data_IF_254783491309
#
_entry.id   IF_254783491309
#
_cell.length_a   1.000
_cell.length_b   1.000
_cell.length_c   1.000
_cell.angle_alpha   90.00
_cell.angle_beta   90.00
_cell.angle_gamma   90.00
#
_symmetry.space_group_name_H-M   'P 1'
#
loop_
_entity.id
_entity.type
_entity.pdbx_description
1 polymer ?
#
# COMPACT_ATOMS: atom_id res chain seq x y z
N UNK A 1 -22.34 -21.56 -5.03
CA UNK A 1 -21.15 -21.54 -4.24
C UNK A 1 -20.20 -22.77 -4.76
N UNK A 2 -18.86 -21.85 -5.32
CA UNK A 2 -17.97 -22.85 -6.28
C UNK A 2 -16.85 -23.30 -5.56
N UNK A 3 -16.73 -23.14 -3.84
CA UNK A 3 -16.00 -23.51 -3.16
C UNK A 3 -16.07 -25.48 -2.73
N UNK A 4 -15.52 -26.25 -2.99
CA UNK A 4 -15.88 -27.88 -3.08
C UNK A 4 -15.54 -27.98 -1.07
N UNK A 5 -16.33 -28.88 -0.56
CA UNK A 5 -16.13 -29.37 0.37
C UNK A 5 -14.50 -29.49 1.41
N UNK A 6 -14.48 -29.02 2.02
CA UNK A 6 -13.42 -28.49 2.88
C UNK A 6 -11.91 -27.64 1.85
N UNK A 7 -12.76 -27.32 1.07
CA UNK A 7 -11.92 -25.89 0.56
C UNK A 7 -12.09 -25.04 1.32
N UNK A 8 -10.60 -24.30 1.02
CA UNK A 8 -10.22 -23.07 1.63
C UNK A 8 -9.71 -22.11 0.31
N UNK A 9 -10.52 -20.40 1.27
CA UNK A 9 -10.45 -19.37 0.36
C UNK A 9 -9.31 -18.90 0.86
N UNK A 10 -8.33 -17.95 -0.02
CA UNK A 10 -7.27 -17.37 0.19
C UNK A 10 -7.58 -15.80 -0.18
N UNK A 11 -7.38 -14.71 0.27
CA UNK A 11 -7.13 -13.61 -0.17
C UNK A 11 -6.16 -12.48 0.33
N UNK A 12 -5.33 -11.92 -0.25
CA UNK A 12 -4.94 -11.02 -0.12
C UNK A 12 -5.33 -9.76 0.33
N UNK A 13 -4.61 -8.78 1.10
CA UNK A 13 -5.19 -7.79 1.88
C UNK A 13 -3.66 -6.97 2.59
N UNK A 14 -4.02 -5.82 2.29
CA UNK A 14 -2.69 -4.71 3.41
C UNK A 14 -3.94 -3.67 3.91
N UNK A 15 -3.02 -3.24 5.05
CA UNK A 15 -3.62 -2.09 6.19
C UNK A 15 -3.36 -1.14 6.12
N UNK A 16 -3.71 0.03 7.05
CA UNK A 16 -3.89 1.01 6.90
C UNK A 16 -2.30 1.52 6.82
N UNK A 17 -1.67 1.30 7.51
CA UNK A 17 -0.37 1.80 7.60
C UNK A 17 0.97 1.24 6.10
N UNK A 18 0.11 0.09 5.11
CA UNK A 18 0.48 0.16 4.38
C UNK A 18 1.38 1.04 3.01
N UNK A 19 3.24 1.39 3.14
CA UNK A 19 3.56 1.99 2.18
C UNK A 19 3.28 3.56 2.57
N UNK A 20 2.98 3.66 4.01
CA UNK A 20 2.26 5.09 4.36
C UNK A 20 3.70 5.86 4.50
N UNK A 21 5.37 5.95 4.50
CA UNK A 21 6.54 6.80 4.28
C UNK A 21 6.43 7.27 2.54
N UNK A 22 5.58 6.69 1.37
CA UNK A 22 5.79 7.17 0.54
C UNK A 22 4.32 8.11 0.67
N UNK A 23 3.44 7.90 0.91
CA UNK A 23 2.53 9.02 1.33
C UNK A 23 2.81 10.39 1.92
N UNK A 24 3.74 10.22 3.00
CA UNK A 24 4.40 11.24 3.74
C UNK A 24 5.71 11.86 3.50
N UNK A 25 6.34 11.44 2.28
CA UNK A 25 7.66 11.57 1.37
C UNK A 25 6.72 13.05 0.35
N UNK A 26 5.69 12.61 -0.34
CA UNK A 26 5.18 13.56 -1.44
C UNK A 26 4.07 14.57 -0.51
N UNK A 27 3.44 13.99 0.45
CA UNK A 27 3.40 15.66 1.97
C UNK A 27 3.91 16.02 1.96
N UNK A 28 5.53 15.77 2.05
CA UNK A 28 6.58 16.76 2.72
C UNK A 28 7.20 17.51 1.24
N UNK A 29 6.64 17.10 0.14
CA UNK A 29 6.85 17.82 -1.09
C UNK A 29 6.12 19.10 -1.26
N UNK A 30 4.42 18.59 -1.26
CA UNK A 30 3.76 19.46 -1.31
C UNK A 30 2.34 18.78 -0.51
N UNK A 31 1.74 19.48 0.60
CA UNK A 31 1.20 18.71 1.04
C UNK A 31 -0.70 18.63 0.88
N UNK A 32 -0.61 19.05 -0.62
CA UNK A 32 -1.99 18.70 -1.65
C UNK A 32 -2.00 17.30 -2.11
N UNK A 33 -1.16 16.85 -2.18
CA UNK A 33 -0.75 15.80 -3.14
C UNK A 33 -1.69 14.92 -2.09
N UNK A 34 -1.95 13.43 -3.02
CA UNK A 34 -2.55 12.53 -2.52
C UNK A 34 -2.56 11.55 -3.81
N UNK A 35 -1.87 10.43 -3.09
CA UNK A 35 -1.45 9.14 -3.94
C UNK A 35 -2.70 8.50 -4.50
N UNK A 36 -3.35 8.53 -3.26
CA UNK A 36 -4.97 7.51 -3.69
C UNK A 36 -5.73 7.96 -3.30
N UNK A 37 -7.05 8.17 -3.88
CA UNK A 37 -8.33 9.07 -3.87
C UNK A 37 -8.86 8.01 -3.17
N UNK A 38 -9.19 6.79 -3.36
CA UNK A 38 -9.68 5.02 -2.94
C UNK A 38 -8.56 4.97 -1.65
N UNK A 39 -9.20 5.20 -0.51
CA UNK A 39 -8.16 4.28 0.48
C UNK A 39 -8.91 2.66 0.95
N UNK A 40 -8.59 1.41 -0.66
CA UNK A 40 -9.18 0.41 -0.47
C UNK A 40 -8.97 -0.48 0.98
N UNK A 41 -7.77 -0.43 1.63
CA UNK A 41 -7.72 -0.52 2.95
C UNK A 41 -9.35 -0.49 3.83
N UNK A 42 -9.59 0.65 3.61
CA UNK A 42 -10.92 0.65 4.35
C UNK A 42 -12.03 0.07 3.86
N UNK A 43 -12.08 -0.27 2.28
CA UNK A 43 -13.15 -1.45 2.17
C UNK A 43 -13.05 -2.48 1.93
N UNK A 44 -12.00 -2.94 1.97
CA UNK A 44 -11.56 -4.26 2.56
C UNK A 44 -9.95 -4.20 2.68
N UNK A 45 -9.45 -4.50 3.65
CA UNK A 45 -8.55 -4.29 4.43
C UNK A 45 -7.98 -5.50 5.44
N UNK A 46 -6.79 -5.49 6.40
CA UNK A 46 -6.19 -6.41 7.30
C UNK A 46 -7.20 -6.08 8.61
N UNK A 47 -7.61 -5.09 8.73
CA UNK A 47 -8.32 -4.78 9.65
C UNK A 47 -9.83 -4.85 10.14
N UNK A 48 -10.54 -4.60 8.90
CA UNK A 48 -12.13 -4.89 8.73
C UNK A 48 -12.16 -6.24 8.06
N UNK A 49 -11.05 -7.08 7.84
CA UNK A 49 -11.31 -8.12 6.67
C UNK A 49 -12.09 -9.50 7.50
N UNK A 50 -11.37 -9.29 8.88
CA UNK A 50 -12.10 -10.78 9.54
C UNK A 50 -13.92 -10.35 9.47
N UNK A 51 -14.04 -9.31 10.07
CA UNK A 51 -15.56 -8.84 10.19
C UNK A 51 -16.45 -9.33 8.87
N UNK A 52 -16.12 -8.59 7.75
CA UNK A 52 -16.69 -9.21 6.13
C UNK A 52 -16.69 -10.60 6.05
N UNK A 53 -15.77 -11.14 6.35
CA UNK A 53 -15.42 -12.22 6.13
C UNK A 53 -16.06 -13.28 7.09
N UNK A 54 -16.32 -13.08 8.26
CA UNK A 54 -17.00 -14.12 9.26
C UNK A 54 -18.35 -14.41 9.21
N UNK A 55 -19.60 -13.81 8.42
CA UNK A 55 -20.34 -14.06 8.07
C UNK A 55 -20.79 -15.59 6.90
N UNK A 56 -19.58 -15.86 6.28
CA UNK A 56 -19.55 -16.39 5.12
C UNK A 56 -18.70 -17.48 5.32
N UNK A 57 -17.43 -17.87 6.78
CA UNK A 57 -16.57 -18.67 6.82
C UNK A 57 -16.54 -19.11 8.36
N UNK A 58 -16.43 -20.19 8.86
CA UNK A 58 -16.63 -20.35 10.69
C UNK A 58 -15.31 -20.24 10.37
N UNK A 59 -13.88 -20.15 9.99
CA UNK A 59 -12.50 -19.56 10.57
C UNK A 59 -12.04 -18.56 9.37
N UNK A 60 -11.18 -18.13 10.12
CA UNK A 60 -11.01 -16.62 9.28
C UNK A 60 -9.65 -16.42 10.14
N UNK A 61 -8.48 -16.84 9.42
CA UNK A 61 -7.01 -16.79 9.83
C UNK A 61 -6.21 -15.34 9.15
N UNK A 62 -5.58 -14.40 9.69
CA UNK A 62 -4.43 -13.65 9.53
C UNK A 62 -3.21 -14.48 9.05
N UNK A 63 -2.81 -14.40 8.44
CA UNK A 63 -0.93 -14.77 7.88
C UNK A 63 -0.84 -13.26 6.98
N UNK A 64 0.45 -12.72 8.26
CA UNK A 64 1.31 -11.43 7.95
C UNK A 64 2.34 -11.97 6.89
N UNK A 65 2.59 -11.23 6.03
CA UNK A 65 3.79 -11.51 5.15
C UNK A 65 5.14 -10.40 5.97
N UNK A 66 6.09 -11.31 6.33
CA UNK A 66 6.81 -9.80 7.44
C UNK A 66 7.56 -9.92 5.81
N UNK A 67 8.12 -8.21 6.05
CA UNK A 67 8.28 -7.78 4.67
C UNK A 67 8.68 -5.98 4.60
N UNK A 68 10.14 -5.79 4.30
CA UNK A 68 10.04 -4.17 4.17
C UNK A 68 10.62 -3.86 2.67
N UNK A 69 10.43 -2.77 2.04
CA UNK A 69 11.64 -2.23 0.77
C UNK A 69 12.60 -1.22 1.69
N UNK A 70 14.08 -1.58 0.87
CA UNK A 70 15.21 -0.75 1.06
C UNK A 70 15.15 -0.15 -0.12
N UNK A 71 14.83 1.45 -0.11
CA UNK A 71 14.97 1.64 -1.40
C UNK A 71 16.31 2.84 -1.69
N UNK A 72 17.14 2.90 -2.55
CA UNK A 72 18.30 3.24 -2.59
C UNK A 72 18.55 4.06 -3.90
N UNK A 73 17.53 4.20 -4.54
CA UNK A 73 17.46 4.91 -6.01
C UNK A 73 16.15 5.75 -5.99
N UNK A 74 16.27 6.97 -6.10
CA UNK A 74 15.42 8.06 -6.40
C UNK A 74 14.11 7.93 -7.62
N UNK A 75 14.76 6.82 -8.69
CA UNK A 75 13.94 6.74 -9.88
C UNK A 75 12.93 5.80 -9.84
N UNK A 76 13.14 4.42 -9.46
CA UNK A 76 12.19 3.35 -9.08
C UNK A 76 11.02 3.91 -8.19
N UNK A 77 10.95 4.91 -7.15
CA UNK A 77 10.24 5.40 -6.40
C UNK A 77 9.42 6.23 -6.83
N UNK A 78 10.38 7.84 -8.04
CA UNK A 78 9.52 8.59 -8.70
C UNK A 78 8.46 8.09 -9.61
N UNK A 79 8.78 7.02 -10.11
CA UNK A 79 8.35 6.09 -11.40
C UNK A 79 7.27 5.56 -10.46
N UNK A 80 7.06 4.84 -9.06
CA UNK A 80 6.35 4.39 -8.43
C UNK A 80 4.98 5.60 -8.17
N UNK A 81 5.69 6.39 -7.86
CA UNK A 81 4.40 7.62 -7.28
C UNK A 81 4.09 8.13 -8.44
N UNK A 82 4.80 8.35 -9.57
CA UNK A 82 3.61 8.69 -10.93
C UNK A 82 2.70 7.90 -11.61
N UNK A 83 3.28 6.29 -10.94
CA UNK A 83 2.09 5.71 -11.69
C UNK A 83 0.50 5.38 -10.71
N UNK A 84 0.76 6.08 -9.47
CA UNK A 84 -0.36 6.46 -8.96
C UNK A 84 -1.72 6.56 -9.02
N UNK A 85 -3.07 6.01 -8.52
CA UNK A 85 -4.02 6.89 -9.25
C UNK A 85 -4.66 8.22 -8.90
N UNK A 86 -3.89 9.03 -7.68
CA UNK A 86 -4.47 10.33 -7.14
C UNK A 86 -4.21 11.89 -7.72
N UNK A 87 -3.98 13.01 -7.36
CA UNK A 87 -3.85 14.16 -8.11
C UNK A 87 -2.14 14.48 -8.05
N UNK A 88 -1.23 13.30 -7.80
CA UNK A 88 -0.36 13.39 -7.62
C UNK A 88 0.56 14.12 -9.30
N UNK A 89 0.15 14.27 -10.01
CA UNK A 89 0.42 14.48 -11.49
C UNK A 89 0.15 15.99 -11.62
N UNK A 90 -0.71 16.37 -11.10
CA UNK A 90 -1.01 17.72 -11.38
C UNK A 90 0.34 18.79 -10.54
N UNK A 91 0.87 17.93 -9.35
CA UNK A 91 1.62 19.07 -8.38
C UNK A 91 2.94 18.45 -8.53
N UNK A 92 3.18 17.69 -9.57
CA UNK A 92 4.61 17.36 -9.95
C UNK A 92 5.16 17.44 -11.11
N UNK A 93 4.37 17.02 -12.26
CA UNK A 93 4.70 17.23 -13.77
C UNK A 93 5.64 18.77 -13.83
N UNK A 94 4.99 19.68 -13.48
CA UNK A 94 5.55 20.86 -13.60
C UNK A 94 6.77 21.54 -12.91
N UNK A 95 7.19 20.84 -11.78
CA UNK A 95 8.07 20.64 -10.79
C UNK A 95 9.34 19.16 -10.54
N UNK A 96 9.27 18.40 -11.69
CA UNK A 96 9.64 17.15 -11.67
C UNK A 96 11.09 17.15 -11.55
N UNK A 97 12.16 18.42 -12.19
CA UNK A 97 12.77 19.15 -11.59
C UNK A 97 13.66 18.72 -10.21
N UNK A 98 12.94 19.32 -9.13
CA UNK A 98 12.56 19.89 -8.02
C UNK A 98 12.53 18.47 -7.20
N UNK A 99 11.58 17.97 -7.75
CA UNK A 99 10.64 16.73 -7.12
C UNK A 99 11.73 15.97 -7.38
N UNK A 100 12.67 15.43 -7.97
CA UNK A 100 13.60 14.19 -8.62
C UNK A 100 14.81 15.10 -7.67
N UNK A 101 15.51 15.83 -7.22
CA UNK A 101 16.50 16.36 -6.85
C UNK A 101 15.79 16.17 -4.78
N UNK A 102 14.75 16.54 -5.19
CA UNK A 102 13.90 15.84 -3.39
C UNK A 102 14.13 15.21 -2.60
N UNK A 103 13.64 13.78 -3.62
CA UNK A 103 13.34 12.37 -3.19
C UNK A 103 14.85 12.13 -3.42
N UNK A 104 15.93 12.15 -4.71
CA UNK A 104 16.82 12.20 -4.31
C UNK A 104 18.37 12.44 -3.26
N UNK A 105 17.43 13.31 -2.60
CA UNK A 105 17.98 13.68 -0.82
C UNK A 105 17.70 12.86 0.20
N UNK A 106 16.43 12.53 -0.22
CA UNK A 106 15.86 11.67 0.84
C UNK A 106 15.86 10.40 1.00
N UNK A 107 16.01 9.42 -0.48
CA UNK A 107 16.75 8.11 -0.77
C UNK A 107 18.35 7.97 -0.31
N UNK A 108 19.08 8.77 0.17
CA UNK A 108 20.24 8.84 -0.13
C UNK A 108 21.26 7.87 0.50
N UNK A 109 20.19 7.91 2.16
CA UNK A 109 21.08 7.20 3.14
C UNK A 109 20.12 5.53 2.93
N UNK A 110 19.41 5.31 2.01
CA UNK A 110 18.70 4.71 2.03
C UNK A 110 17.16 5.18 2.19
N UNK A 111 15.79 4.58 1.79
CA UNK A 111 14.78 5.26 2.34
C UNK A 111 13.64 3.88 2.54
N UNK A 112 13.48 3.75 3.73
CA UNK A 112 12.34 2.28 4.22
C UNK A 112 11.33 2.58 3.94
N UNK A 113 10.29 1.39 3.43
CA UNK A 113 8.83 1.67 3.03
C UNK A 113 8.57 0.49 4.26
N UNK A 114 7.10 0.50 5.02
CA UNK A 114 7.26 -0.45 5.30
C UNK A 114 5.69 -1.30 4.86
N UNK A 115 5.91 -2.54 5.01
CA UNK A 115 4.35 -3.71 3.71
C UNK A 115 3.81 -3.99 5.07
N UNK A 116 3.17 -3.68 5.24
CA UNK A 116 1.56 -3.99 6.26
C UNK A 116 0.68 -4.96 5.45
N UNK A 117 1.27 -5.56 5.00
CA UNK A 117 0.80 -7.03 4.13
C UNK A 117 0.17 -8.49 4.35
N UNK A 118 -0.15 -9.02 3.50
CA UNK A 118 -0.64 -10.67 4.13
C UNK A 118 -1.80 -10.93 3.39
N UNK A 119 -2.22 -12.13 4.00
CA UNK A 119 -3.41 -12.63 3.56
C UNK A 119 -4.83 -13.66 4.29
N UNK A 120 -5.96 -13.65 3.98
CA UNK A 120 -6.17 -14.64 4.54
C UNK A 120 -6.50 -16.11 4.58
N UNK A 121 -6.40 -16.71 5.37
CA UNK A 121 -6.89 -17.99 5.28
C UNK A 121 -8.43 -18.58 5.55
N UNK A 122 -9.59 -18.70 4.68
CA UNK A 122 -10.43 -19.58 5.59
C UNK A 122 -11.15 -20.28 5.17
N UNK A 123 -11.77 -21.12 6.19
CA UNK A 123 -12.46 -22.20 6.06
C UNK A 123 -13.70 -22.07 6.54
N UNK A 124 -14.70 -23.31 5.70
CA UNK A 124 -16.35 -23.04 5.39
C UNK A 124 -16.37 -23.51 6.90
#
# INVERSE_FOLDING_TARGET
>A
RVLKPEGVFFCSAYGADHMAEISRLVQDFDSRIILSADKLYEKFGRENGPSLLGPYFSKVEWHRYEDSLLVTQAEPLIAYILSCHGNQNQYILDRYKEFRSFVSKKTADGFYITKNAGFFACNK
#
